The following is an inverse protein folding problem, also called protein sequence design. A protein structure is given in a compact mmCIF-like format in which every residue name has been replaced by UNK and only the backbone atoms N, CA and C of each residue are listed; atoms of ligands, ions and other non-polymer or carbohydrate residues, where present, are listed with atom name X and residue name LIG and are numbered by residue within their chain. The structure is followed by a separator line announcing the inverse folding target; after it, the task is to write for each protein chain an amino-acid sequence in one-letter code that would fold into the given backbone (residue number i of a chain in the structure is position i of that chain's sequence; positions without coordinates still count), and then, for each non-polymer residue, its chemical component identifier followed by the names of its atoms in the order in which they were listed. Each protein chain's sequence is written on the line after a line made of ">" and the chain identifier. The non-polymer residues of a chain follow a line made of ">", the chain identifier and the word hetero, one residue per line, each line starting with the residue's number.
data_IF_491002674062
#
_entry.id   IF_491002674062
#
_cell.length_a   1.000
_cell.length_b   1.000
_cell.length_c   1.000
_cell.angle_alpha   90.00
_cell.angle_beta   90.00
_cell.angle_gamma   90.00
#
_symmetry.space_group_name_H-M   'P 1'
#
loop_
_entity.id
_entity.type
_entity.pdbx_description
1 polymer ?
#
# COMPACT_ATOMS: atom_id res chain seq x y z
N UNK A 1 12.10 4.37 -15.28
CA UNK A 1 10.65 4.07 -16.05
C UNK A 1 9.92 4.84 -15.87
N UNK A 2 9.26 5.38 -14.96
CA UNK A 2 7.85 5.95 -14.26
C UNK A 2 7.91 7.40 -15.37
N UNK A 3 9.06 7.93 -15.30
CA UNK A 3 9.97 9.19 -16.51
C UNK A 3 9.48 9.20 -17.43
N UNK A 4 9.51 7.89 -18.02
CA UNK A 4 9.09 7.96 -19.58
C UNK A 4 7.55 6.97 -20.05
N UNK A 5 7.05 6.76 -18.90
CA UNK A 5 5.97 6.03 -18.82
C UNK A 5 4.22 6.64 -18.21
N UNK A 6 4.93 7.67 -17.29
CA UNK A 6 3.78 8.50 -16.81
C UNK A 6 3.04 9.35 -17.88
N UNK A 7 1.79 9.46 -17.67
CA UNK A 7 1.34 9.79 -18.67
C UNK A 7 -0.08 10.94 -17.74
N UNK A 8 -0.49 11.62 -18.29
CA UNK A 8 -1.69 12.59 -18.09
C UNK A 8 -0.90 13.90 -16.59
N UNK A 9 -1.57 14.20 -15.90
CA UNK A 9 -1.43 15.31 -15.00
C UNK A 9 -1.59 14.86 -13.32
N UNK A 10 -2.12 15.58 -12.05
CA UNK A 10 -1.94 15.33 -11.22
C UNK A 10 -2.91 14.31 -10.53
N UNK A 11 -4.10 14.32 -11.56
CA UNK A 11 -5.51 13.11 -10.94
C UNK A 11 -5.49 12.39 -11.77
N UNK A 12 -4.41 11.96 -12.88
CA UNK A 12 -4.41 10.69 -13.66
C UNK A 12 -3.16 9.46 -12.60
N UNK A 13 -4.15 9.13 -12.25
CA UNK A 13 -3.59 7.75 -12.09
C UNK A 13 -2.33 6.45 -12.78
N UNK A 14 -1.14 6.77 -12.72
CA UNK A 14 -0.43 5.92 -13.84
C UNK A 14 -0.76 4.47 -12.61
N UNK A 15 -0.58 3.50 -13.33
CA UNK A 15 -0.57 1.74 -12.63
C UNK A 15 0.17 1.33 -13.48
N UNK A 16 1.46 0.82 -12.51
CA UNK A 16 2.64 -0.07 -13.09
C UNK A 16 3.06 -1.44 -12.82
N UNK A 17 2.77 -2.02 -12.90
CA UNK A 17 2.82 -3.47 -12.77
C UNK A 17 4.17 -4.03 -12.70
N UNK A 18 5.00 -4.65 -12.01
CA UNK A 18 6.48 -5.25 -11.96
C UNK A 18 6.44 -6.68 -11.54
N UNK A 19 7.36 -7.47 -12.52
CA UNK A 19 7.40 -8.60 -12.29
C UNK A 19 9.10 -9.16 -11.27
N UNK A 20 9.10 -10.19 -10.45
CA UNK A 20 10.43 -11.12 -10.00
C UNK A 20 11.11 -11.89 -11.25
N UNK A 21 12.02 -11.90 -11.57
CA UNK A 21 12.43 -13.13 -12.02
C UNK A 21 13.36 -13.34 -11.27
N UNK A 22 13.65 -14.92 -10.67
CA UNK A 22 14.37 -15.39 -9.81
C UNK A 22 15.80 -15.81 -10.07
N UNK A 23 16.13 -15.20 -11.44
CA UNK A 23 17.53 -15.55 -12.22
C UNK A 23 17.54 -13.85 -12.09
N UNK A 24 17.56 -13.62 -12.22
CA UNK A 24 17.98 -11.74 -12.15
C UNK A 24 16.48 -11.15 -11.71
N UNK A 25 17.15 -9.88 -10.82
CA UNK A 25 15.99 -9.26 -10.17
C UNK A 25 15.54 -8.33 -11.24
N UNK A 26 14.74 -8.19 -12.34
CA UNK A 26 14.43 -7.44 -13.96
C UNK A 26 13.22 -7.29 -13.23
N UNK A 27 12.97 -6.31 -13.15
CA UNK A 27 11.17 -5.66 -13.53
C UNK A 27 10.76 -5.74 -15.15
N UNK A 28 9.95 -6.34 -15.60
CA UNK A 28 9.93 -6.19 -17.11
C UNK A 28 8.47 -5.34 -17.22
N UNK A 29 8.25 -4.50 -17.83
CA UNK A 29 7.58 -3.33 -18.21
C UNK A 29 7.52 -3.74 -19.73
N UNK A 30 6.73 -4.36 -20.31
CA UNK A 30 6.45 -4.12 -21.80
C UNK A 30 7.30 -4.38 -22.59
N UNK A 31 8.58 -5.91 -22.69
CA UNK A 31 9.18 -5.93 -22.96
C UNK A 31 10.99 -5.23 -22.99
N UNK A 32 11.13 -4.75 -21.40
CA UNK A 32 11.63 -4.03 -21.12
C UNK A 32 12.39 -4.30 -19.51
N UNK A 33 13.55 -5.20 -19.70
CA UNK A 33 14.19 -5.27 -18.51
C UNK A 33 15.04 -4.12 -17.41
N UNK A 34 14.12 -3.61 -16.05
CA UNK A 34 15.02 -2.66 -15.48
C UNK A 34 15.24 -3.47 -14.06
N UNK A 35 16.46 -3.26 -13.45
CA UNK A 35 16.83 -3.68 -12.33
C UNK A 35 16.54 -2.61 -11.51
N UNK A 36 15.60 -3.23 -10.52
CA UNK A 36 14.84 -2.72 -9.45
C UNK A 36 16.49 -3.19 -8.23
N UNK A 37 16.95 -2.47 -7.54
CA UNK A 37 18.18 -2.61 -6.33
C UNK A 37 17.37 -3.19 -5.46
N UNK A 38 17.51 -4.06 -4.45
CA UNK A 38 17.19 -5.01 -3.54
C UNK A 38 16.06 -4.45 -2.52
N UNK A 39 15.97 -3.55 -2.54
CA UNK A 39 15.28 -2.32 -1.80
C UNK A 39 13.37 -3.15 -1.81
N UNK A 40 13.05 -3.76 -2.73
CA UNK A 40 11.80 -3.99 -3.08
C UNK A 40 11.73 -5.53 -2.41
N UNK A 41 12.50 -6.19 -1.98
CA UNK A 41 12.41 -7.53 -1.71
C UNK A 41 11.48 -7.67 -0.72
N UNK A 42 10.50 -8.78 -1.28
CA UNK A 42 9.07 -9.07 -0.66
C UNK A 42 7.87 -7.73 -0.32
N UNK A 43 7.96 -6.77 -0.90
CA UNK A 43 6.78 -5.59 -0.99
C UNK A 43 6.42 -6.08 -2.18
N UNK A 44 4.84 -6.37 -2.00
CA UNK A 44 3.69 -6.52 -2.98
C UNK A 44 3.20 -5.70 -3.58
N UNK A 45 3.45 -4.08 -3.37
CA UNK A 45 3.44 -3.04 -4.11
C UNK A 45 3.74 -1.48 -3.32
N UNK A 46 4.16 -0.37 -4.14
CA UNK A 46 3.81 0.78 -3.21
C UNK A 46 3.08 1.83 -4.22
N UNK A 47 2.82 3.14 -3.48
CA UNK A 47 2.36 4.39 -4.16
C UNK A 47 3.05 5.45 -3.49
N UNK A 48 2.52 6.25 -4.08
CA UNK A 48 3.19 8.17 -4.44
C UNK A 48 2.09 8.11 -3.28
N UNK A 49 2.15 9.33 -2.82
CA UNK A 49 1.46 10.28 -1.67
C UNK A 49 0.89 11.45 -2.59
N UNK A 50 -0.27 11.84 -2.29
CA UNK A 50 -0.91 13.06 -3.30
C UNK A 50 0.44 13.99 -2.72
N UNK A 51 1.11 14.62 -1.61
CA UNK A 51 2.03 15.42 -1.24
C UNK A 51 3.28 15.23 -1.67
N UNK A 52 3.73 14.12 -2.48
CA UNK A 52 4.77 13.97 -2.89
C UNK A 52 4.90 14.61 -4.39
N UNK A 53 3.64 15.06 -4.82
CA UNK A 53 3.32 14.99 -6.83
C UNK A 53 4.35 16.30 -6.71
N UNK A 54 4.25 17.24 -5.84
CA UNK A 54 5.08 18.59 -6.26
C UNK A 54 6.50 18.32 -6.46
N UNK A 55 6.96 17.85 -5.84
CA UNK A 55 8.19 17.43 -5.37
C UNK A 55 8.99 16.50 -6.08
N UNK A 56 8.34 15.84 -7.02
CA UNK A 56 8.27 14.66 -8.01
C UNK A 56 7.58 14.47 -8.60
N UNK A 57 6.86 15.09 -9.58
CA UNK A 57 5.46 14.53 -10.44
C UNK A 57 5.87 13.18 -11.24
N UNK A 58 7.11 12.87 -11.87
CA UNK A 58 7.38 11.82 -12.88
C UNK A 58 7.32 10.64 -11.91
N UNK A 59 7.62 10.37 -10.52
CA UNK A 59 7.47 9.23 -9.73
C UNK A 59 5.86 8.91 -9.47
N UNK A 60 4.93 9.80 -9.71
CA UNK A 60 3.72 9.86 -9.11
C UNK A 60 3.14 8.39 -10.17
N UNK A 61 2.44 7.77 -8.41
CA UNK A 61 1.27 6.55 -9.27
C UNK A 61 1.37 5.24 -8.23
N UNK A 62 0.87 4.38 -8.70
CA UNK A 62 1.23 2.92 -8.06
C UNK A 62 1.67 1.89 -8.75
N UNK A 63 2.59 1.31 -8.44
CA UNK A 63 3.33 0.23 -8.44
C UNK A 63 2.55 -1.52 -8.08
N UNK A 64 3.04 -2.69 -8.62
CA UNK A 64 1.97 -3.41 -7.86
C UNK A 64 3.11 -4.60 -8.71
N UNK A 65 3.32 -5.74 -7.67
CA UNK A 65 3.92 -6.83 -8.23
C UNK A 65 2.83 -7.94 -8.90
N UNK A 66 2.76 -8.12 -10.30
CA UNK A 66 1.75 -8.63 -11.58
C UNK A 66 1.39 -10.17 -10.81
N UNK A 67 2.28 -10.80 -10.36
CA UNK A 67 1.75 -12.00 -9.52
C UNK A 67 0.94 -11.96 -7.99
N UNK A 68 0.81 -10.31 -7.61
CA UNK A 68 -0.25 -10.32 -6.56
C UNK A 68 -1.96 -9.60 -7.55
N UNK A 69 -2.16 -9.23 -8.58
CA UNK A 69 -3.01 -9.50 -9.35
C UNK A 69 -4.30 -10.41 -9.41
N UNK A 70 -5.12 -9.88 -9.52
CA UNK A 70 -6.29 -11.18 -9.73
C UNK A 70 -5.68 -12.29 -10.85
N UNK A 71 -6.15 -13.67 -9.52
CA UNK A 71 -5.51 -14.64 -10.74
C UNK A 71 -4.23 -15.30 -10.39
N UNK A 72 -3.37 -14.14 -10.02
CA UNK A 72 -1.79 -14.27 -9.82
C UNK A 72 -1.44 -15.13 -8.92
N UNK A 73 -0.09 -15.67 -9.27
CA UNK A 73 0.57 -16.73 -8.75
C UNK A 73 1.02 -17.09 -6.99
N UNK A 74 1.15 -15.45 -6.26
CA UNK A 74 1.64 -15.07 -4.87
C UNK A 74 0.90 -16.07 -3.88
N UNK A 75 1.12 -16.63 -2.99
CA UNK A 75 0.16 -17.52 -2.28
C UNK A 75 -0.66 -16.54 -1.06
N UNK A 76 -1.86 -16.19 -0.85
CA UNK A 76 -2.32 -15.16 -0.44
C UNK A 76 -3.11 -13.66 -0.97
N UNK A 77 -2.21 -13.49 -1.73
CA UNK A 77 -2.47 -12.00 -2.87
C UNK A 77 -2.99 -12.14 -4.03
N UNK A 78 -3.62 -13.11 -4.81
CA UNK A 78 -3.61 -13.08 -5.89
C UNK A 78 -5.23 -13.09 -5.77
N UNK A 79 -5.95 -11.42 -4.83
CA UNK A 79 -7.25 -11.09 -5.19
C UNK A 79 -7.06 -9.75 -5.47
N UNK A 80 -6.27 -9.25 -5.57
CA UNK A 80 -5.91 -7.96 -6.39
C UNK A 80 -6.14 -6.58 -5.14
N UNK A 81 -6.19 -7.09 -4.00
CA UNK A 81 -6.08 -6.16 -2.82
C UNK A 81 -4.89 -5.36 -2.86
N UNK A 82 -3.85 -5.94 -3.09
CA UNK A 82 -2.45 -5.00 -2.93
C UNK A 82 -2.76 -3.62 -4.35
N UNK A 83 -3.73 -3.93 -5.22
CA UNK A 83 -3.84 -2.82 -6.16
C UNK A 83 -4.80 -1.76 -5.23
N UNK A 84 -5.73 -2.25 -4.73
CA UNK A 84 -7.23 -1.43 -3.64
C UNK A 84 -6.03 -0.56 -2.83
N UNK A 85 -5.36 -1.06 -2.20
CA UNK A 85 -4.38 -1.02 -1.30
C UNK A 85 -3.54 0.44 -1.22
N UNK A 86 -2.46 -0.21 -2.57
CA UNK A 86 -1.77 0.82 -3.54
C UNK A 86 -2.37 2.14 -3.70
N UNK A 87 -3.46 1.95 -4.17
CA UNK A 87 -4.71 2.86 -4.84
C UNK A 87 -5.17 3.71 -3.59
N UNK A 88 -5.59 3.48 -2.34
CA UNK A 88 -5.76 4.18 -0.99
C UNK A 88 -4.93 4.77 -1.08
N UNK A 89 -3.16 4.78 -1.00
CA UNK A 89 -2.11 5.15 -0.62
C UNK A 89 -2.41 6.66 -1.78
N UNK A 90 -2.67 6.74 -3.30
CA UNK A 90 -2.04 6.95 -3.61
C UNK A 90 -3.65 8.42 -3.93
N UNK A 91 -4.68 8.06 -3.03
CA UNK A 91 -5.54 9.10 -2.65
C UNK A 91 -5.28 9.89 -1.28
N UNK A 92 -4.32 9.45 -0.85
CA UNK A 92 -3.99 9.59 0.33
C UNK A 92 -4.01 9.04 1.78
N UNK A 93 -4.75 7.99 1.89
CA UNK A 93 -4.60 7.42 2.53
C UNK A 93 -3.62 6.39 3.82
N UNK A 94 -3.67 6.42 5.02
CA UNK A 94 -2.62 5.92 5.48
C UNK A 94 -3.41 4.74 6.19
N UNK A 95 -1.95 3.60 6.18
CA UNK A 95 -2.40 3.01 7.46
C UNK A 95 -3.46 3.13 8.33
N UNK A 96 -3.75 2.29 8.92
CA UNK A 96 -4.52 2.42 10.32
C UNK A 96 -3.82 2.29 11.74
N UNK A 97 -2.26 1.95 11.74
CA UNK A 97 -1.56 1.40 12.38
C UNK A 97 -0.97 2.65 12.13
N UNK A 98 -0.55 3.80 11.55
CA UNK A 98 0.20 5.28 11.31
C UNK A 98 0.08 5.53 12.87
N UNK A 99 1.48 5.99 13.59
CA UNK A 99 0.98 6.35 14.76
C UNK A 99 0.96 5.86 15.87
N UNK A 100 1.00 4.33 15.73
CA UNK A 100 0.29 3.07 16.57
C UNK A 100 -0.77 3.74 16.90
N UNK A 101 -0.85 4.16 18.82
CA UNK A 101 -1.96 4.65 19.09
C UNK A 101 -2.16 5.84 19.37
N UNK A 102 -1.62 6.42 19.02
CA UNK A 102 -1.37 8.19 19.03
C UNK A 102 -1.75 8.46 18.15
N UNK A 103 -2.51 9.89 18.50
CA UNK A 103 -4.08 10.63 17.72
C UNK A 103 -2.52 11.58 16.83
N UNK A 104 -2.60 11.83 15.85
CA UNK A 104 -3.66 11.79 14.92
C UNK A 104 -4.19 10.45 13.87
N UNK A 105 -3.10 9.37 14.16
CA UNK A 105 -3.27 8.20 13.78
C UNK A 105 -3.43 8.56 12.11
N UNK A 106 -4.11 7.66 11.48
CA UNK A 106 -4.17 7.92 10.10
C UNK A 106 -5.00 8.68 9.16
N UNK A 107 -5.06 9.92 10.09
CA UNK A 107 -5.78 10.99 9.80
C UNK A 107 -7.31 10.89 9.03
N UNK A 108 -7.93 9.87 9.49
CA UNK A 108 -9.16 9.62 9.59
C UNK A 108 -10.10 9.69 11.01
N UNK A 109 -10.78 10.55 10.93
CA UNK A 109 -11.11 10.84 12.44
C UNK A 109 -12.14 9.60 12.74
N UNK A 110 -13.54 8.84 12.06
CA UNK A 110 -13.67 7.76 12.09
C UNK A 110 -12.92 6.09 12.47
N UNK A 111 -11.70 6.03 12.19
CA UNK A 111 -11.03 4.94 11.80
C UNK A 111 -10.69 5.23 13.40
N UNK A 112 -10.92 4.08 13.83
CA UNK A 112 -10.13 3.78 15.65
C UNK A 112 -8.50 3.38 15.14
N UNK A 113 -7.72 4.10 15.88
CA UNK A 113 -6.21 3.83 15.93
C UNK A 113 -5.98 2.07 15.67
N UNK A 114 -4.83 1.42 15.40
CA UNK A 114 -4.22 0.57 15.49
C UNK A 114 -2.98 0.29 15.93
N UNK A 115 -2.43 -0.37 16.62
CA UNK A 115 -0.66 -0.24 17.70
C UNK A 115 -0.13 -0.52 16.76
N UNK A 116 -0.49 -1.77 16.10
CA UNK A 116 0.42 -2.77 15.26
C UNK A 116 -0.10 -3.32 14.10
N UNK A 117 0.08 -3.75 13.12
CA UNK A 117 -0.54 -3.84 11.53
C UNK A 117 -1.02 -5.49 11.55
N UNK A 118 -2.43 -5.52 11.49
CA UNK A 118 -3.06 -6.79 11.15
C UNK A 118 -2.60 -7.66 10.24
N UNK A 119 -2.45 -8.92 10.76
CA UNK A 119 -2.40 -10.02 9.73
C UNK A 119 -3.75 -11.31 9.66
N UNK A 120 -4.58 -11.64 8.82
CA UNK A 120 -5.31 -12.08 8.54
C UNK A 120 -6.89 -11.56 9.07
N UNK A 121 -7.83 -12.31 9.44
CA UNK A 121 -8.78 -11.66 9.92
C UNK A 121 -9.10 -12.39 11.56
N UNK A 122 -8.81 -11.68 12.27
CA UNK A 122 -9.30 -11.49 13.62
C UNK A 122 -10.04 -10.86 14.23
N UNK A 123 -10.90 -11.71 14.89
CA UNK A 123 -12.51 -10.82 15.19
C UNK A 123 -11.91 -10.74 16.64
N UNK A 124 -12.25 -9.31 17.33
CA UNK A 124 -11.98 -9.42 18.63
C UNK A 124 -10.57 -8.34 19.31
N UNK A 125 -10.11 -7.79 18.16
CA UNK A 125 -8.58 -7.77 18.33
C UNK A 125 -8.48 -6.19 18.78
N UNK A 126 -8.27 -5.68 19.93
CA UNK A 126 -7.39 -4.46 20.40
C UNK A 126 -6.00 -4.74 20.47
N UNK A 127 -5.68 -3.70 19.91
CA UNK A 127 -4.26 -3.48 19.97
C UNK A 127 -4.12 -1.82 20.76
N UNK A 128 -4.59 -1.50 20.64
CA UNK A 128 -4.76 0.27 21.63
C UNK A 128 -5.45 -0.31 23.15
N UNK A 129 -4.94 0.05 23.91
CA UNK A 129 -5.51 0.57 25.51
C UNK A 129 -6.27 0.98 25.10
N UNK A 130 -7.65 0.95 25.61
CA UNK A 130 -9.09 1.59 25.95
C UNK A 130 -8.40 3.56 26.52
N UNK A 131 -7.61 3.03 27.30
CA UNK A 131 -7.21 4.88 27.85
C UNK A 131 -6.40 5.93 27.20
N UNK A 132 -5.94 5.03 26.09
CA UNK A 132 -4.98 5.96 25.15
C UNK A 132 -6.35 6.58 23.90
N UNK A 133 -7.20 5.81 24.17
CA UNK A 133 -8.28 6.33 22.84
C UNK A 133 -9.12 7.22 23.65
N UNK A 134 -8.50 8.62 23.02
CA UNK A 134 -9.46 10.10 23.29
C UNK A 134 -10.19 9.57 22.29
N UNK A 135 -11.71 9.40 22.61
CA UNK A 135 -13.18 9.34 21.87
C UNK A 135 -13.55 7.81 22.58
N UNK A 136 -12.75 6.90 23.38
CA UNK A 136 -13.52 5.55 24.12
C UNK A 136 -14.47 4.58 22.74
N UNK A 137 -13.63 4.79 21.54
CA UNK A 137 -13.77 3.61 20.86
C UNK A 137 -12.63 2.49 20.76
N UNK A 138 -13.20 1.08 21.31
CA UNK A 138 -12.09 0.09 20.90
C UNK A 138 -12.43 -0.19 19.14
N UNK A 139 -11.04 -0.60 19.31
CA UNK A 139 -11.31 -1.40 17.71
C UNK A 139 -12.36 -2.27 17.70
N UNK A 140 -13.15 -1.54 16.47
CA UNK A 140 -13.95 -1.91 15.53
C UNK A 140 -13.45 -3.48 14.75
N UNK A 141 -14.10 -4.18 15.31
CA UNK A 141 -13.56 -5.68 14.37
C UNK A 141 -13.53 -5.84 13.13
N UNK A 142 -12.23 -6.18 12.87
CA UNK A 142 -11.69 -7.14 11.98
C UNK A 142 -11.99 -5.86 10.92
N UNK A 143 -11.42 -4.90 10.19
CA UNK A 143 -11.30 -4.12 8.97
C UNK A 143 -10.14 -4.01 8.61
N UNK A 144 -9.92 -4.71 7.21
CA UNK A 144 -8.81 -5.03 6.49
C UNK A 144 -7.40 -5.59 6.95
N UNK A 145 -6.90 -6.71 6.03
CA UNK A 145 -5.79 -6.98 6.26
C UNK A 145 -5.06 -5.90 5.73
N UNK A 146 -3.97 -5.76 6.45
CA UNK A 146 -2.68 -5.26 5.69
C UNK A 146 -1.80 -6.24 4.39
N UNK A 147 -2.24 -5.82 3.27
CA UNK A 147 -1.56 -6.64 2.21
C UNK A 147 0.14 -6.52 2.23
#
# INVERSE_FOLDING_TARGET
>A
MKTQLRRGGRADLNVYTVGYDSVTPCVYIVLTCFRFKDTFAGLLGYATFPQSYAANPSDDGIVILYSSLPTGSTPGYGQGKTAVHETGHWFGLYHTFQGSCIQPGDYVEDTPPEGIPSEGCLSGRVTCPVEDVVGGFADPIGKSPSV
#
